data_IF_512033152938
#
_entry.id   IF_512033152938
#
_cell.length_a   1.000
_cell.length_b   1.000
_cell.length_c   1.000
_cell.angle_alpha   90.00
_cell.angle_beta   90.00
_cell.angle_gamma   90.00
#
_symmetry.space_group_name_H-M   'P 1'
#
loop_
_entity.id
_entity.type
_entity.pdbx_description
1 polymer ?
#
# COMPACT_ATOMS: atom_id res chain seq x y z
N UNK A 1 0.43 -18.74 -16.68
CA UNK A 1 -0.40 -18.14 -17.20
C UNK A 1 -1.07 -17.38 -16.00
N UNK A 2 -1.21 -17.82 -15.35
CA UNK A 2 -2.25 -16.07 -14.06
C UNK A 2 -0.97 -14.92 -14.50
N UNK A 3 0.53 -15.38 -14.98
CA UNK A 3 1.39 -14.28 -15.00
C UNK A 3 1.31 -14.07 -16.55
N UNK A 4 0.58 -14.56 -17.06
CA UNK A 4 0.69 -14.91 -18.89
C UNK A 4 -0.80 -13.79 -19.13
N UNK A 5 -1.94 -13.61 -18.61
CA UNK A 5 -2.66 -12.07 -18.86
C UNK A 5 -2.12 -11.23 -18.48
N UNK A 6 -1.08 -10.88 -18.22
CA UNK A 6 -0.40 -9.62 -18.11
C UNK A 6 0.19 -9.94 -19.32
N UNK A 7 0.44 -10.07 -20.70
CA UNK A 7 1.37 -10.19 -21.84
C UNK A 7 -0.18 -9.91 -22.97
N UNK A 8 -1.18 -8.63 -22.36
CA UNK A 8 -1.42 -7.85 -23.48
C UNK A 8 -0.70 -6.72 -24.41
N UNK A 9 0.02 -7.54 -25.49
CA UNK A 9 1.11 -6.80 -26.22
C UNK A 9 1.12 -5.53 -26.01
N UNK A 10 1.99 -5.23 -25.32
CA UNK A 10 2.55 -3.72 -24.61
C UNK A 10 1.53 -2.41 -24.86
N UNK A 11 0.50 -2.70 -23.42
CA UNK A 11 -0.39 -1.14 -22.65
C UNK A 11 -0.29 -1.66 -20.85
N UNK A 12 0.02 -2.61 -20.24
CA UNK A 12 -0.17 -2.87 -18.80
C UNK A 12 1.09 -2.92 -18.14
N UNK A 13 1.83 -1.57 -17.86
CA UNK A 13 3.31 -1.43 -16.78
C UNK A 13 2.60 -1.00 -15.53
N UNK A 14 2.60 -1.82 -14.83
CA UNK A 14 3.85 -1.45 -13.77
C UNK A 14 3.78 -2.96 -12.72
N UNK A 15 4.18 -3.99 -12.91
CA UNK A 15 4.66 -4.33 -11.89
C UNK A 15 5.61 -5.43 -12.37
N UNK A 16 7.15 -5.09 -11.60
CA UNK A 16 8.06 -5.25 -12.16
C UNK A 16 8.76 -6.69 -12.39
N UNK A 17 7.90 -7.37 -13.63
CA UNK A 17 8.67 -9.07 -14.00
C UNK A 17 9.91 -9.24 -14.26
N UNK A 18 10.73 -8.41 -13.47
CA UNK A 18 12.36 -8.95 -13.38
C UNK A 18 12.27 -9.29 -11.92
N UNK A 19 11.03 -9.84 -10.96
CA UNK A 19 11.09 -10.28 -10.08
C UNK A 19 10.93 -11.83 -9.92
N UNK A 20 10.79 -12.39 -11.77
CA UNK A 20 10.35 -13.68 -12.17
C UNK A 20 11.67 -14.35 -12.98
N UNK A 21 12.82 -14.50 -12.75
CA UNK A 21 14.04 -14.88 -13.73
C UNK A 21 14.11 -15.92 -14.53
N UNK A 22 12.65 -16.95 -14.05
CA UNK A 22 12.53 -18.14 -15.14
C UNK A 22 11.26 -18.27 -15.45
N UNK A 23 10.84 -17.57 -17.13
CA UNK A 23 9.85 -18.38 -17.82
C UNK A 23 10.02 -18.12 -19.10
N UNK A 24 9.75 -19.02 -20.42
CA UNK A 24 8.38 -20.36 -20.46
C UNK A 24 8.36 -21.02 -21.42
N UNK A 25 7.58 -21.95 -21.19
CA UNK A 25 7.47 -23.44 -21.76
C UNK A 25 5.88 -23.51 -22.12
N UNK A 26 4.96 -23.19 -21.56
CA UNK A 26 3.53 -23.86 -21.76
C UNK A 26 2.37 -22.46 -21.17
N UNK A 27 1.58 -21.92 -22.23
CA UNK A 27 0.50 -21.63 -21.65
C UNK A 27 -0.87 -22.41 -22.04
N UNK A 28 -2.07 -22.25 -21.22
CA UNK A 28 -3.14 -22.40 -20.27
C UNK A 28 -4.17 -21.74 -19.76
N UNK A 29 -5.18 -21.41 -20.55
CA UNK A 29 -6.80 -20.88 -19.81
C UNK A 29 -6.50 -20.04 -18.60
N UNK A 30 -7.55 -18.71 -18.76
CA UNK A 30 -7.89 -17.38 -17.70
C UNK A 30 -8.33 -18.28 -16.65
N UNK A 31 -7.72 -18.39 -15.26
CA UNK A 31 -8.74 -18.74 -13.96
C UNK A 31 -9.58 -17.25 -13.28
N UNK A 32 -10.67 -17.73 -12.77
CA UNK A 32 -11.18 -16.49 -11.98
C UNK A 32 -10.38 -16.15 -10.83
N UNK A 33 -9.70 -16.61 -10.33
CA UNK A 33 -8.57 -16.43 -8.74
C UNK A 33 -7.96 -15.26 -9.78
N UNK A 34 -7.12 -15.22 -11.00
CA UNK A 34 -6.19 -14.32 -11.55
C UNK A 34 -6.84 -13.15 -12.03
N UNK A 35 -8.50 -13.24 -12.09
CA UNK A 35 -8.82 -11.86 -12.75
C UNK A 35 -8.86 -10.54 -10.96
N UNK A 36 -8.79 -11.89 -9.79
CA UNK A 36 -9.18 -11.02 -8.36
C UNK A 36 -7.25 -10.23 -8.42
N UNK A 37 -6.36 -11.04 -8.60
CA UNK A 37 -5.16 -10.71 -8.56
C UNK A 37 -4.50 -9.13 -9.61
N UNK A 38 -4.89 -9.89 -10.62
CA UNK A 38 -4.64 -8.60 -11.70
C UNK A 38 -5.20 -7.40 -11.19
N UNK A 39 -6.67 -7.73 -10.61
CA UNK A 39 -7.05 -5.95 -10.20
C UNK A 39 -6.63 -5.22 -9.40
N UNK A 40 -6.26 -6.22 -8.36
CA UNK A 40 -5.69 -5.78 -6.90
C UNK A 40 -4.37 -5.29 -7.44
N UNK A 41 -3.44 -5.85 -8.02
CA UNK A 41 -2.38 -5.09 -8.42
C UNK A 41 -2.18 -4.16 -9.36
N UNK A 42 -2.89 -3.88 -10.15
CA UNK A 42 -3.24 -2.91 -11.30
C UNK A 42 -3.88 -1.31 -10.24
N UNK A 43 -4.82 -2.19 -9.32
CA UNK A 43 -4.73 -0.87 -8.64
C UNK A 43 -3.78 -0.16 -7.52
N UNK A 44 -3.15 -1.42 -7.17
CA UNK A 44 -1.95 -1.10 -6.06
C UNK A 44 -1.04 0.09 -7.13
N UNK A 45 -0.89 -0.49 -8.06
CA UNK A 45 -0.05 0.38 -8.84
C UNK A 45 -0.37 1.93 -9.11
N UNK A 46 -1.81 1.85 -9.54
CA UNK A 46 -2.32 2.86 -9.98
C UNK A 46 -2.12 4.04 -8.64
N UNK A 47 -3.05 3.36 -7.79
CA UNK A 47 -3.15 4.30 -6.31
C UNK A 47 -1.38 4.86 -5.52
N UNK A 48 0.04 4.04 -5.49
CA UNK A 48 1.16 4.39 -5.42
C UNK A 48 2.02 5.17 -6.32
N UNK A 49 0.57 5.21 -8.03
CA UNK A 49 1.55 6.25 -8.87
C UNK A 49 2.80 5.56 -9.64
N UNK A 50 2.81 4.06 -9.60
CA UNK A 50 3.94 3.26 -9.91
C UNK A 50 4.54 4.22 -11.48
N UNK A 51 3.90 5.41 -12.40
CA UNK A 51 4.23 5.73 -13.24
C UNK A 51 5.01 6.83 -12.90
N UNK A 52 5.04 7.57 -11.77
CA UNK A 52 5.90 8.36 -10.79
C UNK A 52 7.07 8.14 -9.74
N UNK A 53 7.46 6.79 -10.15
CA UNK A 53 8.03 6.18 -8.94
C UNK A 53 9.26 5.56 -9.50
N UNK A 54 10.74 5.93 -8.93
CA UNK A 54 11.99 5.35 -8.99
C UNK A 54 12.44 3.91 -8.87
N UNK A 55 12.50 2.85 -9.70
CA UNK A 55 13.03 1.89 -9.00
C UNK A 55 14.40 1.60 -8.37
N UNK A 56 14.18 0.77 -7.04
CA UNK A 56 15.26 0.10 -7.21
C UNK A 56 15.79 -1.43 -6.94
N UNK A 57 16.24 -2.01 -8.06
CA UNK A 57 15.95 -3.17 -8.42
C UNK A 57 16.72 -4.32 -8.06
N UNK A 58 16.31 -5.47 -7.33
CA UNK A 58 16.72 -6.38 -7.05
C UNK A 58 18.29 -6.98 -7.39
N UNK A 59 18.65 -6.96 -8.80
CA UNK A 59 20.22 -7.26 -9.13
C UNK A 59 21.45 -6.33 -8.86
N UNK A 60 20.40 -4.85 -9.03
CA UNK A 60 21.09 -3.81 -8.82
C UNK A 60 21.80 -3.04 -7.18
N UNK A 61 20.36 -3.17 -6.17
CA UNK A 61 20.10 -2.93 -5.11
C UNK A 61 19.61 -4.00 -4.02
N UNK A 62 20.50 -5.05 -4.17
CA UNK A 62 21.16 -6.21 -3.09
C UNK A 62 21.65 -5.88 -2.05
N UNK A 63 22.66 -4.25 -2.10
CA UNK A 63 23.34 -4.13 -1.33
C UNK A 63 22.68 -2.42 -0.58
N UNK A 64 21.33 -2.35 -0.63
CA UNK A 64 20.18 -1.24 -0.10
C UNK A 64 19.21 -2.22 0.34
N UNK A 65 18.81 -3.42 -0.26
CA UNK A 65 17.35 -3.75 -0.09
C UNK A 65 17.58 -5.60 -0.47
N UNK A 66 17.21 -6.46 0.66
CA UNK A 66 17.67 -7.90 0.39
C UNK A 66 16.06 -8.82 1.09
N UNK A 67 15.61 -9.93 0.74
CA UNK A 67 15.05 -10.81 1.52
C UNK A 67 16.09 -12.05 1.81
N UNK A 68 15.69 -12.41 3.24
CA UNK A 68 16.82 -13.77 3.83
C UNK A 68 16.41 -14.93 2.78
N UNK A 69 15.15 -14.98 2.47
CA UNK A 69 14.81 -16.47 2.03
C UNK A 69 15.45 -16.34 0.27
N UNK A 70 16.20 -17.29 0.20
CA UNK A 70 16.69 -17.62 -1.29
C UNK A 70 15.37 -17.81 -2.36
N UNK A 71 14.39 -18.48 -2.35
CA UNK A 71 13.00 -18.28 -2.62
C UNK A 71 12.17 -17.31 -3.26
N UNK A 72 12.60 -15.93 -2.40
CA UNK A 72 11.84 -14.55 -2.47
C UNK A 72 12.89 -13.96 -3.01
N UNK A 73 12.19 -12.99 -3.54
CA UNK A 73 12.76 -11.98 -4.22
C UNK A 73 12.16 -10.15 -3.61
N UNK A 74 13.06 -9.51 -3.27
CA UNK A 74 12.57 -7.90 -3.16
C UNK A 74 12.75 -7.02 -3.83
N UNK A 75 11.76 -5.97 -3.85
CA UNK A 75 12.44 -4.62 -4.95
C UNK A 75 11.63 -3.60 -4.02
N UNK A 76 11.91 -2.03 -4.45
CA UNK A 76 11.55 -1.30 -3.69
C UNK A 76 11.20 0.00 -4.72
N UNK A 77 10.06 0.49 -4.66
CA UNK A 77 9.66 1.57 -5.44
C UNK A 77 9.49 3.10 -4.49
N UNK A 78 10.54 3.84 -5.12
CA UNK A 78 10.01 5.40 -4.81
C UNK A 78 9.27 6.34 -4.87
N UNK A 79 8.10 6.85 -4.28
CA UNK A 79 7.44 7.87 -5.44
C UNK A 79 7.85 9.24 -5.73
N UNK A 80 8.18 9.85 -6.96
CA UNK A 80 9.01 11.26 -6.63
C UNK A 80 7.98 12.39 -6.31
N UNK A 81 7.16 11.88 -6.35
CA UNK A 81 5.90 13.19 -5.69
C UNK A 81 5.72 13.53 -4.11
N UNK A 82 5.92 12.45 -3.87
CA UNK A 82 5.14 12.16 -2.01
C UNK A 82 6.56 11.78 -1.20
N UNK A 83 7.73 10.65 -1.73
CA UNK A 83 8.77 10.55 -0.96
C UNK A 83 8.58 8.97 -0.42
N UNK A 84 7.39 8.37 -0.48
CA UNK A 84 6.83 7.14 -0.07
C UNK A 84 7.39 6.09 -0.66
N UNK A 85 7.52 4.99 0.05
CA UNK A 85 8.40 3.54 -0.74
C UNK A 85 7.20 2.61 -0.75
N UNK A 86 7.26 1.74 -1.82
CA UNK A 86 6.39 0.75 -1.79
C UNK A 86 7.50 -0.45 -1.89
N UNK A 87 7.54 -1.45 -1.09
CA UNK A 87 8.19 -2.46 -0.89
C UNK A 87 7.29 -3.88 -1.50
N UNK A 88 8.09 -4.72 -2.61
CA UNK A 88 7.43 -5.65 -2.76
C UNK A 88 8.08 -7.03 -2.74
N UNK A 89 7.56 -8.13 -2.22
CA UNK A 89 8.48 -9.11 -1.96
C UNK A 89 7.63 -10.58 -2.27
N UNK A 90 8.11 -11.16 -3.65
CA UNK A 90 7.46 -12.09 -4.21
C UNK A 90 8.01 -13.43 -4.06
N UNK A 91 7.33 -14.49 -3.66
CA UNK A 91 7.74 -15.87 -3.93
C UNK A 91 7.47 -16.37 -4.98
N UNK A 92 8.69 -17.27 -5.69
CA UNK A 92 9.67 -17.72 -6.93
C UNK A 92 8.97 -18.89 -6.52
N UNK A 93 8.93 -20.17 -5.44
CA UNK A 93 8.69 -21.35 -5.08
C UNK A 93 6.69 -21.68 -5.15
N UNK A 94 6.59 -23.12 -5.45
CA UNK A 94 5.36 -23.31 -5.33
C UNK A 94 4.81 -23.76 -4.05
N UNK A 95 5.49 -23.59 -3.14
CA UNK A 95 5.01 -23.81 -1.73
C UNK A 95 5.29 -22.04 -1.23
N UNK A 96 4.39 -22.23 -0.24
CA UNK A 96 4.44 -21.03 0.90
C UNK A 96 5.63 -20.71 1.52
N UNK A 97 6.20 -19.92 1.95
CA UNK A 97 7.15 -19.63 2.66
C UNK A 97 7.42 -18.69 3.51
N UNK A 98 8.17 -18.39 4.56
CA UNK A 98 8.65 -16.89 5.37
C UNK A 98 9.88 -16.43 4.84
N UNK A 99 9.90 -15.37 4.39
CA UNK A 99 10.93 -14.40 4.64
C UNK A 99 10.89 -13.08 5.21
N UNK A 100 12.48 -12.26 5.52
CA UNK A 100 12.32 -11.26 6.54
C UNK A 100 12.97 -10.49 5.39
N UNK A 101 13.07 -8.81 5.17
CA UNK A 101 13.37 -8.05 4.57
C UNK A 101 14.81 -7.10 5.49
N UNK A 102 15.95 -7.01 4.70
CA UNK A 102 17.10 -6.18 5.48
C UNK A 102 17.00 -5.04 4.79
N UNK A 103 16.79 -3.49 4.91
CA UNK A 103 17.59 -2.71 4.74
C UNK A 103 18.54 -2.38 5.21
N UNK A 104 19.89 -2.39 4.23
CA UNK A 104 21.18 -2.29 4.32
C UNK A 104 21.65 -0.69 4.05
N UNK A 105 21.27 -0.02 3.71
CA UNK A 105 21.30 1.57 2.87
C UNK A 105 19.81 1.98 3.42
N UNK A 106 19.27 2.49 4.05
CA UNK A 106 17.81 3.37 4.15
C UNK A 106 17.71 4.32 3.84
N UNK A 107 18.83 5.30 3.67
CA UNK A 107 18.91 6.33 3.33
C UNK A 107 19.09 6.59 1.64
N UNK A 108 19.40 5.76 1.25
CA UNK A 108 19.62 5.75 -0.47
C UNK A 108 18.52 5.72 -0.52
N UNK A 109 17.01 4.71 0.17
CA UNK A 109 15.83 4.86 0.02
C UNK A 109 15.04 6.11 0.76
N UNK A 110 16.11 7.54 0.42
CA UNK A 110 15.02 8.56 1.56
C UNK A 110 14.70 8.06 3.01
N UNK A 111 15.08 7.15 3.30
CA UNK A 111 14.86 6.27 4.75
C UNK A 111 15.19 7.13 6.14
N UNK A 112 14.95 8.28 6.71
CA UNK A 112 15.95 8.85 8.10
C UNK A 112 15.39 7.85 9.12
N UNK A 113 16.48 7.42 9.64
CA UNK A 113 16.26 6.58 11.25
C UNK A 113 15.49 7.37 11.98
N UNK A 114 16.20 8.37 12.58
CA UNK A 114 15.31 9.28 13.47
C UNK A 114 13.82 9.63 13.11
N UNK A 115 13.34 9.28 11.76
CA UNK A 115 12.01 9.51 11.36
C UNK A 115 11.00 8.48 11.76
N UNK A 116 9.77 8.46 12.53
CA UNK A 116 8.96 7.54 12.76
C UNK A 116 8.07 7.31 10.98
N UNK A 117 7.75 6.09 10.53
CA UNK A 117 7.38 5.43 9.63
C UNK A 117 6.03 4.77 9.94
N UNK A 118 4.71 4.81 9.04
CA UNK A 118 3.62 3.81 9.18
C UNK A 118 4.19 2.68 8.10
N UNK A 119 4.38 1.17 8.52
CA UNK A 119 3.99 0.29 7.48
C UNK A 119 2.69 -0.37 7.38
N UNK A 120 2.45 -0.11 6.24
CA UNK A 120 0.87 -0.53 5.91
C UNK A 120 1.43 -1.57 4.95
N UNK A 121 0.55 -2.71 5.22
CA UNK A 121 0.18 -3.97 4.83
C UNK A 121 -1.08 -4.18 3.66
N UNK A 122 -0.32 -3.82 2.24
CA UNK A 122 -1.74 -3.60 1.75
C UNK A 122 -2.38 -4.77 1.17
N UNK A 123 -2.12 -6.25 1.80
CA UNK A 123 -2.92 -7.97 1.33
C UNK A 123 -3.54 -8.05 2.63
N UNK A 124 -3.20 -8.01 3.64
CA UNK A 124 -3.46 -8.05 4.96
C UNK A 124 -4.05 -7.01 5.71
N UNK A 125 -4.04 -5.17 5.11
CA UNK A 125 -4.90 -4.33 5.40
C UNK A 125 -4.59 -3.99 7.02
N UNK A 126 -3.16 -4.39 7.45
CA UNK A 126 -2.58 -4.07 8.90
C UNK A 126 -1.68 -3.04 8.96
N UNK A 127 -1.27 -2.59 10.04
CA UNK A 127 -0.63 -1.32 9.76
C UNK A 127 0.51 -0.92 10.96
N UNK A 128 1.74 -0.85 10.99
CA UNK A 128 2.46 -0.52 11.81
C UNK A 128 3.23 0.44 12.17
N UNK A 129 3.81 1.11 13.20
CA UNK A 129 4.50 1.82 13.10
C UNK A 129 6.05 1.95 13.18
N UNK A 130 6.87 2.41 13.08
CA UNK A 130 8.40 1.79 13.47
C UNK A 130 9.21 3.29 13.08
N UNK A 131 10.15 3.70 13.96
CA UNK A 131 11.18 4.16 13.41
C UNK A 131 12.14 3.82 12.71
N UNK A 132 12.97 4.65 11.33
CA UNK A 132 13.76 4.32 10.54
C UNK A 132 14.44 3.69 10.85
N UNK A 133 15.27 3.72 12.25
CA UNK A 133 16.11 2.90 12.28
C UNK A 133 15.49 1.04 12.86
N UNK A 134 14.13 1.10 12.98
CA UNK A 134 13.71 -0.58 13.40
C UNK A 134 12.83 -0.71 12.51
N UNK A 135 13.08 -0.49 11.25
CA UNK A 135 12.04 -0.47 9.64
C UNK A 135 12.44 -1.80 9.58
N UNK A 136 13.19 -2.52 9.92
CA UNK A 136 13.92 -4.38 9.26
C UNK A 136 12.46 -5.01 10.36
N UNK A 137 12.54 -4.56 11.49
CA UNK A 137 11.53 -5.64 12.49
C UNK A 137 10.12 -5.51 12.05
N UNK A 138 9.87 -4.28 11.35
CA UNK A 138 8.32 -4.44 10.63
C UNK A 138 8.32 -5.27 9.56
N UNK A 139 8.87 -5.79 8.99
CA UNK A 139 9.69 -6.68 7.92
C UNK A 139 10.25 -7.95 8.27
N UNK A 140 9.84 -8.80 9.29
CA UNK A 140 10.17 -10.13 9.75
C UNK A 140 9.22 -10.80 10.15
N UNK A 141 9.55 -11.96 9.52
CA UNK A 141 8.73 -13.05 9.26
C UNK A 141 7.12 -13.46 8.53
N UNK A 142 7.32 -12.37 7.47
CA UNK A 142 6.62 -12.63 6.11
C UNK A 142 6.12 -13.79 5.88
N UNK A 143 4.61 -13.97 5.97
CA UNK A 143 4.45 -14.83 5.36
C UNK A 143 4.09 -15.09 3.60
N UNK A 144 4.68 -15.58 3.13
CA UNK A 144 4.62 -15.41 1.71
C UNK A 144 3.81 -16.49 1.39
N UNK A 145 2.54 -16.52 0.29
CA UNK A 145 2.18 -17.68 -0.66
C UNK A 145 2.80 -18.05 -1.79
N UNK A 146 2.60 -19.43 -2.21
CA UNK A 146 3.00 -20.16 -3.11
C UNK A 146 3.02 -19.12 -4.42
N UNK A 147 3.95 -18.80 -5.14
CA UNK A 147 3.80 -18.18 -6.41
C UNK A 147 3.13 -16.66 -6.20
N UNK A 148 3.17 -16.25 -4.54
CA UNK A 148 2.25 -14.91 -4.41
C UNK A 148 3.51 -13.89 -4.68
N UNK A 149 2.96 -12.69 -3.91
CA UNK A 149 3.27 -11.49 -3.65
C UNK A 149 3.01 -10.75 -2.55
N UNK A 150 3.38 -10.13 -2.04
CA UNK A 150 3.23 -9.33 -0.78
C UNK A 150 3.50 -7.93 -1.23
N UNK A 151 2.90 -6.58 -0.72
CA UNK A 151 2.95 -5.19 -0.94
C UNK A 151 3.00 -4.66 0.32
N UNK A 152 4.49 -3.60 0.85
CA UNK A 152 4.23 -2.98 2.04
C UNK A 152 4.36 -1.40 1.52
N UNK A 153 3.41 -0.66 1.88
CA UNK A 153 3.50 1.04 1.65
C UNK A 153 3.64 1.30 3.43
N UNK A 154 5.30 2.43 2.63
CA UNK A 154 5.89 2.93 3.49
C UNK A 154 5.83 4.21 3.25
N UNK A 155 5.28 5.30 4.68
CA UNK A 155 5.46 6.55 4.63
C UNK A 155 5.84 7.38 5.70
N UNK A 156 6.30 8.30 6.07
CA UNK A 156 6.67 9.42 7.07
C UNK A 156 5.61 9.47 7.99
N UNK A 157 5.23 9.38 9.16
CA UNK A 157 3.94 9.82 9.70
C UNK A 157 4.35 11.08 10.31
N UNK A 158 3.46 11.94 10.29
CA UNK A 158 3.31 13.24 10.52
C UNK A 158 2.76 13.34 11.85
N UNK A 159 3.82 13.67 12.73
CA UNK A 159 3.56 14.57 14.12
C UNK A 159 2.05 14.52 14.82
N UNK A 160 1.39 15.64 14.22
CA UNK A 160 0.39 16.59 14.26
C UNK A 160 -0.78 16.22 13.64
N UNK A 161 -1.01 15.95 12.80
CA UNK A 161 -2.11 15.90 11.90
C UNK A 161 -2.45 14.60 11.44
N UNK A 162 -3.59 14.03 11.02
CA UNK A 162 -3.99 13.03 10.01
C UNK A 162 -3.57 12.54 9.02
N UNK A 163 -3.25 11.54 8.15
CA UNK A 163 -2.60 11.31 6.40
C UNK A 163 -3.44 10.10 5.84
N UNK A 164 -3.75 10.50 4.70
CA UNK A 164 -3.42 9.55 4.27
C UNK A 164 -2.46 8.25 3.94
N UNK A 165 -3.30 6.92 4.02
CA UNK A 165 -2.82 5.69 3.67
C UNK A 165 -2.28 5.33 2.42
N UNK A 166 -3.55 4.81 2.37
CA UNK A 166 -3.90 3.73 0.80
C UNK A 166 -5.22 4.12 0.64
N UNK A 167 -5.68 3.45 -0.69
CA UNK A 167 -6.72 3.34 -1.22
C UNK A 167 -7.45 4.93 -2.00
N UNK A 168 -6.86 4.31 -3.46
CA UNK A 168 -7.09 5.54 -4.76
C UNK A 168 -5.51 6.55 -4.30
N UNK A 169 -5.42 6.92 -6.05
CA UNK A 169 -4.28 7.66 -6.30
C UNK A 169 -4.46 9.22 -5.54
N UNK A 170 -3.32 9.10 -4.71
CA UNK A 170 -3.05 10.66 -3.89
C UNK A 170 -2.64 11.86 -5.24
N UNK A 171 -3.85 12.39 -5.34
CA UNK A 171 -3.36 13.24 -6.54
C UNK A 171 -2.94 14.76 -5.63
N UNK A 172 -3.66 15.22 -4.37
CA UNK A 172 -3.40 16.43 -3.89
C UNK A 172 -3.45 15.58 -2.30
N UNK A 173 -2.69 16.49 -1.35
CA UNK A 173 -2.90 16.72 0.18
C UNK A 173 -2.73 18.01 0.82
N UNK A 174 -3.79 18.33 1.32
CA UNK A 174 -3.29 19.98 1.87
C UNK A 174 -3.81 20.02 3.53
N UNK A 175 -2.77 20.33 4.22
CA UNK A 175 -3.18 20.25 5.99
C UNK A 175 -3.08 21.47 5.95
N UNK A 176 -4.72 22.29 6.86
CA UNK A 176 -4.93 23.72 7.09
C UNK A 176 -5.18 23.55 8.88
N UNK A 177 -3.91 23.71 8.99
CA UNK A 177 -3.47 24.11 10.60
C UNK A 177 -4.91 24.81 11.29
N UNK A 178 -4.93 26.32 10.38
CA UNK A 178 -6.00 26.92 11.07
C UNK A 178 -7.77 26.58 10.70
N UNK A 179 -7.98 25.88 10.34
CA UNK A 179 -9.04 25.12 10.31
C UNK A 179 -8.96 23.88 10.55
N UNK A 180 -8.14 23.58 11.47
CA UNK A 180 -7.79 21.78 11.72
C UNK A 180 -8.18 20.56 10.57
N UNK A 181 -8.10 21.25 9.58
CA UNK A 181 -8.53 20.09 8.20
C UNK A 181 -7.80 19.46 7.25
N UNK A 182 -7.31 18.39 7.52
CA UNK A 182 -7.14 17.20 5.81
C UNK A 182 -7.51 17.71 4.93
N UNK A 183 -7.61 17.99 3.76
CA UNK A 183 -8.16 17.65 2.65
C UNK A 183 -7.34 17.32 1.48
N UNK A 184 -7.84 15.76 1.22
CA UNK A 184 -7.29 14.84 0.34
C UNK A 184 -8.19 14.58 -1.54
N UNK A 185 -7.43 14.72 -2.18
CA UNK A 185 -7.71 14.45 -3.44
C UNK A 185 -7.42 13.25 -3.97
N UNK A 186 -8.63 12.53 -3.74
CA UNK A 186 -8.34 10.82 -4.43
C UNK A 186 -8.79 10.34 -5.71
N UNK A 187 -8.06 9.99 -6.49
CA UNK A 187 -8.23 9.16 -8.20
C UNK A 187 -8.21 7.65 -8.19
N UNK A 188 -9.18 6.86 -8.89
CA UNK A 188 -8.97 5.80 -9.45
C UNK A 188 -10.15 5.98 -10.75
N UNK A 189 -9.81 4.73 -11.24
CA UNK A 189 -10.86 4.26 -12.46
C UNK A 189 -12.61 4.40 -12.16
N UNK A 190 -13.26 5.04 -12.59
CA UNK A 190 -14.62 5.41 -12.45
C UNK A 190 -15.56 3.88 -12.09
N UNK A 191 -16.51 4.09 -10.73
CA UNK A 191 -17.24 2.98 -11.01
C UNK A 191 -16.23 2.02 -9.48
N UNK A 192 -14.87 2.00 -9.71
CA UNK A 192 -14.74 1.15 -8.57
C UNK A 192 -14.97 1.39 -7.01
N UNK A 193 -15.28 0.21 -6.57
CA UNK A 193 -15.56 0.87 -4.68
C UNK A 193 -14.59 0.55 -4.47
N UNK A 194 -14.11 0.57 -3.15
CA UNK A 194 -12.95 0.22 -2.66
C UNK A 194 -12.87 0.94 -1.11
N UNK A 195 -11.88 0.41 -0.36
CA UNK A 195 -11.33 1.19 1.20
C UNK A 195 -10.30 2.05 1.51
N UNK A 196 -10.56 3.50 1.43
CA UNK A 196 -9.56 4.02 2.03
C UNK A 196 -8.88 4.08 3.27
N UNK A 197 -8.05 3.83 3.59
CA UNK A 197 -6.98 3.74 4.97
C UNK A 197 -6.52 4.88 5.21
N UNK A 198 -6.31 5.73 6.55
CA UNK A 198 -6.23 6.76 6.86
C UNK A 198 -5.21 6.48 7.91
N UNK A 199 -4.18 7.60 8.52
CA UNK A 199 -3.81 7.59 10.07
C UNK A 199 -4.42 8.49 10.71
N UNK A 200 -4.94 8.11 11.79
CA UNK A 200 -6.17 9.29 12.66
C UNK A 200 -5.16 10.23 13.30
N UNK A 201 -4.22 10.56 13.27
CA UNK A 201 -3.07 11.35 13.62
C UNK A 201 -3.31 11.01 15.37
N UNK A 202 -2.83 11.97 16.41
CA UNK A 202 -2.62 12.37 18.06
C UNK A 202 -3.87 12.91 18.35
N UNK A 203 -5.09 14.00 17.73
CA UNK A 203 -5.90 14.62 17.91
C UNK A 203 -7.29 13.89 17.59
N UNK A 204 -8.48 14.15 17.96
CA UNK A 204 -9.77 13.23 18.19
C UNK A 204 -10.04 14.22 16.63
N UNK A 205 -10.93 13.45 15.98
CA UNK A 205 -11.67 13.46 14.72
C UNK A 205 -12.59 14.16 14.57
N UNK A 206 -13.41 15.10 14.61
CA UNK A 206 -14.95 15.48 14.72
C UNK A 206 -15.83 15.17 13.45
N UNK A 207 -15.28 14.66 12.28
CA UNK A 207 -16.00 14.59 11.12
C UNK A 207 -15.20 14.05 10.22
N UNK A 208 -15.49 13.10 9.07
CA UNK A 208 -14.96 12.67 8.25
C UNK A 208 -16.13 12.75 6.84
N UNK A 209 -15.26 13.80 5.10
CA UNK A 209 -16.61 14.17 4.65
C UNK A 209 -15.97 13.13 3.22
N UNK A 210 -16.68 12.84 2.60
CA UNK A 210 -16.58 12.32 1.09
C UNK A 210 -17.55 13.70 -0.04
N UNK A 211 -16.68 14.17 -0.54
CA UNK A 211 -17.37 15.09 -1.73
C UNK A 211 -18.19 15.90 -1.16
N UNK A 212 -18.17 16.60 0.54
CA UNK A 212 -19.15 17.47 1.19
C UNK A 212 -19.65 16.55 1.65
N UNK A 213 -20.39 15.34 1.65
CA UNK A 213 -20.96 14.77 2.69
C UNK A 213 -20.56 13.88 3.35
N UNK A 214 -20.92 13.59 4.81
CA UNK A 214 -20.87 12.94 6.20
C UNK A 214 -20.55 11.48 5.57
N UNK A 215 -18.97 10.70 5.73
CA UNK A 215 -18.53 9.65 5.04
C UNK A 215 -18.69 8.74 6.57
N UNK A 216 -18.86 7.11 6.57
CA UNK A 216 -19.17 5.78 7.34
C UNK A 216 -17.05 5.53 7.51
N UNK A 217 -17.00 5.96 8.36
CA UNK A 217 -15.15 5.56 8.71
C UNK A 217 -15.20 4.56 10.10
N UNK A 218 -14.63 3.69 9.98
CA UNK A 218 -14.34 2.79 11.32
C UNK A 218 -12.98 2.87 11.75
N UNK A 219 -13.10 2.50 12.81
CA UNK A 219 -11.65 2.53 13.75
C UNK A 219 -10.94 0.75 13.87
N UNK A 220 -9.78 0.62 13.40
CA UNK A 220 -9.03 -0.85 13.76
C UNK A 220 -9.71 -0.87 15.39
N UNK A 221 -9.26 -2.27 15.63
CA UNK A 221 -9.26 -2.40 17.18
C UNK A 221 -8.36 -2.05 17.70
N UNK A 222 -6.98 -1.88 17.25
CA UNK A 222 -5.94 -1.31 18.24
C UNK A 222 -5.66 0.22 17.56
N UNK A 223 -6.79 0.72 16.90
CA UNK A 223 -6.96 2.71 17.30
C UNK A 223 -5.83 3.08 15.68
N UNK A 224 -5.22 2.62 15.50
CA UNK A 224 -3.91 2.87 14.51
C UNK A 224 -4.70 3.55 13.08
N UNK A 225 -5.78 2.84 12.67
CA UNK A 225 -5.80 2.88 11.43
C UNK A 225 -7.70 3.24 11.48
N UNK A 226 -7.84 4.50 10.21
CA UNK A 226 -9.20 4.74 10.09
C UNK A 226 -9.62 3.70 8.23
N UNK A 227 -10.69 3.42 8.01
CA UNK A 227 -10.77 2.77 7.57
C UNK A 227 -12.73 2.76 7.02
N UNK A 228 -12.71 3.23 5.44
CA UNK A 228 -14.17 3.88 4.84
C UNK A 228 -14.05 3.24 3.28
N UNK A 229 -15.47 2.53 3.32
CA UNK A 229 -15.09 2.73 1.78
C UNK A 229 -15.89 3.44 0.71
N UNK A 230 -15.22 3.92 -0.65
CA UNK A 230 -16.10 5.06 -1.23
C UNK A 230 -15.51 4.27 -2.47
N UNK A 231 -16.69 4.92 -3.48
CA UNK A 231 -16.92 4.46 -4.55
C UNK A 231 -16.53 5.68 -5.46
N UNK A 232 -15.63 5.48 -6.37
CA UNK A 232 -14.58 6.79 -7.29
C UNK A 232 -15.55 6.78 -8.32
N UNK A 233 -15.92 8.19 -9.20
CA UNK A 233 -16.29 8.46 -9.81
C UNK A 233 -15.40 9.04 -10.92
N UNK A 234 -15.63 10.10 -12.08
CA UNK A 234 -14.90 10.57 -13.12
C UNK A 234 -13.87 11.58 -12.21
N UNK A 235 -14.53 11.53 -11.74
CA UNK A 235 -13.68 13.68 -11.09
C UNK A 235 -12.70 12.99 -9.94
N UNK A 236 -11.79 13.19 -9.30
CA UNK A 236 -11.06 12.74 -8.04
C UNK A 236 -12.07 13.50 -6.96
N UNK A 237 -12.50 12.15 -6.03
CA UNK A 237 -12.88 12.40 -4.76
C UNK A 237 -12.43 13.40 -3.96
N UNK A 238 -12.59 14.42 -3.18
CA UNK A 238 -12.59 14.87 -2.11
C UNK A 238 -12.82 14.40 -0.87
N UNK A 239 -11.51 13.99 -0.20
CA UNK A 239 -11.82 13.66 1.68
C UNK A 239 -11.37 14.68 2.37
N UNK A 240 -12.55 15.21 3.37
CA UNK A 240 -11.78 15.41 4.42
C UNK A 240 -11.97 15.52 5.92
N UNK A 241 -10.53 15.81 6.57
CA UNK A 241 -10.86 15.56 8.21
C UNK A 241 -10.69 16.54 8.60
N UNK A 242 -11.71 16.06 9.63
CA UNK A 242 -11.77 17.88 10.52
C UNK A 242 -11.67 17.39 12.20
N UNK A 243 -10.62 17.97 12.73
CA UNK A 243 -10.08 17.79 13.92
C UNK A 243 -11.19 18.15 15.09
N UNK A 244 -11.19 17.97 15.99
CA UNK A 244 -12.41 18.40 16.79
C UNK A 244 -12.74 17.67 17.83
N UNK A 245 -13.52 17.80 18.86
CA UNK A 245 -14.52 16.97 20.39
C UNK A 245 -14.85 16.38 18.83
N UNK A 246 -14.67 14.61 19.48
CA UNK A 246 -15.50 13.58 18.83
C UNK A 246 -16.71 13.58 19.06
N UNK A 247 -17.91 13.94 18.25
CA UNK A 247 -19.02 13.87 18.06
C UNK A 247 -19.94 12.26 18.03
N UNK A 248 -19.61 11.62 17.84
CA UNK A 248 -20.04 10.44 18.23
C UNK A 248 -19.12 8.91 17.95
N UNK A 249 -19.55 7.90 18.70
CA UNK A 249 -18.82 7.15 18.71
C UNK A 249 -18.20 6.59 17.54
N UNK A 250 -16.92 6.25 17.54
CA UNK A 250 -16.60 5.46 16.27
C UNK A 250 -16.80 3.91 16.26
N UNK A 251 -17.47 3.45 14.98
CA UNK A 251 -17.67 1.98 14.90
C UNK A 251 -16.01 1.07 15.12
N UNK A 252 -15.78 0.22 15.13
CA UNK A 252 -14.51 -0.63 15.53
C UNK A 252 -14.70 -1.60 15.03
N UNK A 253 -14.06 -2.45 13.72
CA UNK A 253 -14.25 -3.62 12.97
C UNK A 253 -13.06 -3.76 12.38
N UNK A 254 -12.27 -4.56 12.38
CA UNK A 254 -11.17 -4.91 11.63
C UNK A 254 -11.47 -4.62 10.40
N UNK A 255 -10.12 -4.44 9.64
CA UNK A 255 -9.96 -4.01 7.96
C UNK A 255 -9.97 -5.44 7.43
N UNK A 256 -10.80 -5.73 5.87
CA UNK A 256 -11.37 -7.11 5.09
C UNK A 256 -9.71 -7.21 4.54
N UNK A 257 -9.09 -8.29 5.14
CA UNK A 257 -7.78 -8.23 4.04
C UNK A 257 -8.45 -8.75 2.88
N UNK A 258 -7.27 -8.44 1.55
CA UNK A 258 -7.15 -8.95 0.29
C UNK A 258 -7.79 -10.51 -0.12
N UNK A 259 -8.44 -11.09 -0.11
CA UNK A 259 -8.36 -12.38 -0.83
C UNK A 259 -7.81 -12.86 -2.37
N UNK A 260 -6.84 -12.65 -1.99
CA UNK A 260 -6.16 -12.92 -3.52
C UNK A 260 -5.49 -14.32 -3.61
N UNK A 261 -5.41 -15.45 -2.50
CA UNK A 261 -4.64 -16.56 -2.32
C UNK A 261 -5.47 -17.57 -1.73
N UNK A 262 -5.66 -19.29 -2.55
CA UNK A 262 -6.39 -19.82 -1.49
C UNK A 262 -6.00 -20.50 -0.40
N UNK A 263 -6.61 -20.67 0.72
CA UNK A 263 -5.64 -20.92 2.00
C UNK A 263 -5.71 -22.48 2.13
#
# INVERSE_FOLDING_TARGET
YTLDLLTGGGQYMYIDWRLFTKKFPHAAGVLAEETAFVRAFNLAQHYFGMHESTPHIFAESAAIISGANPAAAVTTYQNRTWGDQLIVIGNASDAPVTDSVTLHRPQDLGIDPAQAYGVFDIVERTYTRSSGADLDGALQNLKLPANGLRLFYLHPIAAERPQHIWGGKRIEEHWDPAAKRLSVRLSAPAGVTDSVFLNPGPQPIAAITVNGKPAAFAKSADGKLLHGEVTFTRDPLLLEIELGPERQPWSVNAPTPLKLYPE
#
